data_IF_303081726252
#
_entry.id   IF_303081726252
#
_cell.length_a   1.000
_cell.length_b   1.000
_cell.length_c   1.000
_cell.angle_alpha   90.00
_cell.angle_beta   90.00
_cell.angle_gamma   90.00
#
_symmetry.space_group_name_H-M   'P 1'
#
loop_
_entity.id
_entity.type
_entity.pdbx_description
1 polymer ?
#
# COMPACT_ATOMS: atom_id res chain seq x y z
N UNK A 1 -15.32 11.55 -27.67
CA UNK A 1 -15.20 11.44 -26.07
C UNK A 1 -14.62 9.91 -26.44
N UNK A 2 -13.08 9.92 -25.85
CA UNK A 2 -11.82 8.38 -25.56
C UNK A 2 -13.15 7.84 -24.79
N UNK A 3 -13.39 6.50 -25.03
CA UNK A 3 -13.78 5.75 -22.99
C UNK A 3 -12.09 5.46 -22.79
N UNK A 4 -11.80 5.94 -21.80
CA UNK A 4 -10.43 5.00 -21.39
C UNK A 4 -10.68 3.63 -21.07
N UNK A 5 -10.51 2.86 -21.61
CA UNK A 5 -10.71 0.98 -21.36
C UNK A 5 -10.22 1.07 -19.94
N UNK A 6 -11.29 0.62 -19.02
CA UNK A 6 -11.18 -0.15 -17.91
C UNK A 6 -9.87 -0.84 -17.79
N UNK A 7 -8.82 -0.81 -17.45
CA UNK A 7 -7.84 -1.68 -17.46
C UNK A 7 -7.88 -2.16 -16.21
N UNK A 8 -8.70 -2.84 -15.50
CA UNK A 8 -8.31 -4.29 -14.54
C UNK A 8 -7.02 -4.25 -14.13
N UNK A 9 -6.18 -3.48 -13.39
CA UNK A 9 -5.05 -3.89 -13.03
C UNK A 9 -4.91 -5.20 -12.07
N UNK A 10 -4.41 -6.22 -11.92
CA UNK A 10 -4.69 -7.22 -11.66
C UNK A 10 -3.32 -7.15 -10.28
N UNK A 11 -4.31 -7.33 -9.17
CA UNK A 11 -4.06 -6.92 -7.89
C UNK A 11 -2.79 -7.63 -7.26
N UNK A 12 -2.32 -8.65 -7.74
CA UNK A 12 -1.47 -9.69 -7.53
C UNK A 12 0.12 -9.10 -7.88
N UNK A 13 0.75 -9.94 -9.17
CA UNK A 13 1.81 -9.78 -9.56
C UNK A 13 2.34 -8.44 -10.00
N UNK A 14 1.53 -6.87 -10.15
CA UNK A 14 2.35 -5.73 -10.22
C UNK A 14 2.67 -5.45 -8.92
N UNK A 15 1.71 -5.61 -7.25
CA UNK A 15 1.44 -5.11 -6.06
C UNK A 15 2.80 -5.69 -5.42
N UNK A 16 3.36 -6.80 -6.12
CA UNK A 16 4.41 -8.05 -5.09
C UNK A 16 5.57 -7.38 -5.83
N UNK A 17 5.72 -7.33 -7.22
CA UNK A 17 6.76 -6.94 -8.13
C UNK A 17 7.38 -5.63 -7.44
N UNK A 18 6.58 -4.48 -7.51
CA UNK A 18 6.73 -3.25 -7.01
C UNK A 18 7.42 -3.11 -5.57
N UNK A 19 6.53 -3.91 -4.29
CA UNK A 19 7.02 -4.08 -3.20
C UNK A 19 8.26 -5.02 -3.04
N UNK A 20 9.01 -5.67 -4.05
CA UNK A 20 10.14 -5.93 -3.79
C UNK A 20 11.06 -5.27 -4.43
N UNK A 21 10.84 -3.99 -5.48
CA UNK A 21 11.78 -2.85 -5.85
C UNK A 21 12.19 -2.22 -4.52
N UNK A 22 10.54 -1.66 -3.97
CA UNK A 22 10.06 -0.56 -2.70
C UNK A 22 11.47 -1.16 -1.61
N UNK A 23 11.47 -2.40 -1.44
CA UNK A 23 12.28 -2.88 -0.08
C UNK A 23 13.74 -3.25 -0.78
N UNK A 24 14.38 -3.07 -1.77
CA UNK A 24 15.79 -2.98 -2.18
C UNK A 24 16.28 -1.96 -2.56
N UNK A 25 15.44 -0.93 -2.28
CA UNK A 25 15.57 0.80 -3.21
C UNK A 25 16.50 1.22 -1.70
N UNK A 26 17.97 1.17 -1.94
CA UNK A 26 18.64 1.95 -0.64
C UNK A 26 17.83 3.02 -0.05
N UNK A 27 17.49 3.98 -0.53
CA UNK A 27 16.66 5.32 -0.07
C UNK A 27 15.03 5.14 0.92
N UNK A 28 15.10 3.45 1.03
CA UNK A 28 14.31 2.83 1.96
C UNK A 28 14.75 2.22 3.05
N UNK A 29 15.78 2.03 3.15
CA UNK A 29 16.76 1.70 4.31
C UNK A 29 16.71 2.54 5.57
N UNK A 30 16.51 3.88 5.65
CA UNK A 30 16.18 4.68 6.75
C UNK A 30 14.83 4.36 7.47
N UNK A 31 13.96 4.00 6.53
CA UNK A 31 12.44 4.10 7.13
C UNK A 31 12.44 2.50 7.49
N UNK A 32 13.48 1.84 7.56
CA UNK A 32 13.33 0.69 8.64
C UNK A 32 13.54 0.86 9.94
N UNK A 33 14.44 2.01 10.39
CA UNK A 33 14.87 2.67 11.47
C UNK A 33 14.46 3.79 12.19
N UNK A 34 13.77 4.14 11.37
CA UNK A 34 13.67 5.43 11.82
C UNK A 34 11.98 5.57 11.73
N UNK A 35 11.61 6.87 12.66
CA UNK A 35 9.79 7.02 12.29
C UNK A 35 9.58 7.88 11.27
N UNK A 36 8.36 7.51 10.38
CA UNK A 36 8.08 8.63 9.31
C UNK A 36 6.77 8.08 8.52
N UNK A 37 6.60 8.63 7.29
CA UNK A 37 5.24 8.44 6.77
C UNK A 37 5.31 8.54 5.44
N UNK A 38 4.04 7.26 5.32
CA UNK A 38 4.24 6.60 4.01
C UNK A 38 2.70 7.39 3.41
N UNK A 39 2.60 7.63 1.73
CA UNK A 39 1.58 8.62 1.36
C UNK A 39 1.76 7.52 -0.22
N UNK A 40 0.42 6.58 -0.37
CA UNK A 40 -0.24 6.03 -0.77
C UNK A 40 -1.30 6.51 -2.25
N UNK A 41 -0.68 7.06 -3.35
CA UNK A 41 -1.77 7.98 -4.41
C UNK A 41 -2.27 6.73 -5.29
N UNK A 42 -3.70 6.66 -5.19
CA UNK A 42 -4.32 5.15 -5.87
C UNK A 42 -4.12 3.73 -5.52
N UNK A 43 -4.45 4.31 -3.72
CA UNK A 43 -4.21 3.14 -3.09
C UNK A 43 -4.98 1.97 -3.18
N UNK A 44 -5.63 2.17 -3.85
CA UNK A 44 -7.45 0.97 -4.19
C UNK A 44 -7.31 0.02 -3.71
N UNK A 45 -7.30 -1.01 -2.59
CA UNK A 45 -7.55 -1.74 -2.03
C UNK A 45 -6.74 -2.09 -0.90
N UNK A 46 -5.51 -1.10 -0.91
CA UNK A 46 -4.31 -0.76 0.33
C UNK A 46 -3.61 -2.20 0.04
N UNK A 47 -3.44 -2.76 -1.30
CA UNK A 47 -2.62 -4.14 -1.81
C UNK A 47 -0.73 -3.61 -0.99
N UNK A 48 -0.65 -2.68 -2.12
CA UNK A 48 0.85 -1.70 -1.68
C UNK A 48 1.04 -1.47 -0.72
N UNK A 49 0.37 -1.06 0.62
CA UNK A 49 0.29 -0.79 2.08
C UNK A 49 0.44 -1.85 2.67
N UNK A 50 -0.58 -3.25 2.63
CA UNK A 50 -0.39 -4.25 3.46
C UNK A 50 0.59 -5.20 2.96
N UNK A 51 1.13 -4.99 1.65
CA UNK A 51 2.88 -5.43 1.76
C UNK A 51 3.26 -4.87 2.46
N UNK A 52 3.75 -3.86 2.16
CA UNK A 52 4.73 -2.93 2.80
C UNK A 52 5.02 -2.79 4.28
N UNK A 53 3.75 -2.51 4.89
CA UNK A 53 3.66 -2.41 6.54
C UNK A 53 4.59 -3.12 7.26
N UNK A 54 4.16 -4.76 6.95
CA UNK A 54 4.81 -5.40 8.03
C UNK A 54 6.44 -4.97 8.09
N UNK A 55 7.32 -4.67 7.07
CA UNK A 55 8.92 -4.69 7.34
C UNK A 55 8.53 -3.11 7.78
N UNK A 56 8.00 -2.16 7.72
CA UNK A 56 8.27 -0.99 8.56
C UNK A 56 7.56 -0.83 9.69
N UNK A 57 7.98 -0.75 11.07
CA UNK A 57 7.80 -0.67 12.05
C UNK A 57 6.82 0.55 12.91
N UNK A 58 7.51 1.44 12.25
CA UNK A 58 7.77 2.88 12.66
C UNK A 58 7.42 3.91 11.69
N UNK A 59 6.68 3.46 10.51
CA UNK A 59 5.93 4.14 9.19
C UNK A 59 4.75 4.16 9.81
N UNK A 60 3.81 5.81 9.67
CA UNK A 60 2.22 5.48 9.47
C UNK A 60 2.06 5.57 7.91
N UNK A 61 1.02 4.36 8.09
CA UNK A 61 1.04 4.23 6.22
C UNK A 61 -0.50 5.28 6.26
N UNK A 62 -0.66 5.65 5.01
CA UNK A 62 -1.84 6.70 4.49
C UNK A 62 -2.12 6.23 3.26
N UNK A 63 -3.79 5.92 2.88
CA UNK A 63 -4.30 5.50 1.33
C UNK A 63 -5.20 6.67 1.08
N UNK A 64 -4.74 7.29 -0.22
CA UNK A 64 -5.71 7.96 -0.68
C UNK A 64 -6.14 7.04 -2.07
N UNK A 65 -7.33 7.26 -2.20
CA UNK A 65 -8.11 6.71 -3.21
C UNK A 65 -9.39 7.29 -3.97
N UNK A 66 -9.85 7.41 -5.00
CA UNK A 66 -11.29 8.24 -5.60
C UNK A 66 -12.30 8.10 -5.53
N UNK A 67 -11.97 6.14 -5.49
CA UNK A 67 -13.15 5.27 -5.76
C UNK A 67 -13.31 5.29 -3.79
N UNK A 68 -14.65 5.72 -3.37
CA UNK A 68 -15.26 4.38 -2.02
C UNK A 68 -15.26 3.29 -2.19
N UNK A 69 -15.92 2.66 -3.01
CA UNK A 69 -15.72 1.30 -2.65
C UNK A 69 -14.07 0.57 -2.41
N UNK A 70 -13.32 1.20 -3.30
CA UNK A 70 -11.61 1.31 -2.75
C UNK A 70 -11.00 1.24 -1.47
N UNK A 71 -11.96 2.26 -0.79
CA UNK A 71 -11.32 2.97 0.31
C UNK A 71 -12.69 1.82 1.97
N UNK A 72 -13.23 1.70 1.03
CA UNK A 72 -13.95 0.67 1.89
C UNK A 72 -13.70 -0.85 2.34
N UNK A 73 -13.39 -0.69 1.10
CA UNK A 73 -12.51 -2.52 1.06
C UNK A 73 -11.19 -2.23 2.15
N UNK A 74 -10.55 -1.52 1.63
CA UNK A 74 -8.83 -1.21 2.25
C UNK A 74 -9.06 -1.06 3.86
N UNK A 75 -10.23 -0.35 4.20
CA UNK A 75 -10.81 -0.38 5.73
C UNK A 75 -10.70 -1.60 6.34
N UNK A 76 -11.90 -2.54 5.55
CA UNK A 76 -12.54 -3.69 5.65
C UNK A 76 -11.06 -4.24 6.15
N UNK A 77 -10.35 -4.57 5.24
CA UNK A 77 -8.87 -5.55 5.44
C UNK A 77 -8.04 -5.24 6.33
N UNK A 78 -8.04 -3.90 6.60
CA UNK A 78 -7.63 -3.45 7.50
C UNK A 78 -7.87 -4.05 9.26
N UNK A 79 -8.95 -4.07 9.57
CA UNK A 79 -9.32 -4.42 10.72
C UNK A 79 -9.52 -5.79 10.93
N UNK A 80 -8.98 -6.58 9.80
CA UNK A 80 -8.21 -8.61 9.72
C UNK A 80 -7.04 -8.03 10.37
N UNK A 81 -6.71 -7.19 10.09
CA UNK A 81 -5.26 -7.19 10.00
C UNK A 81 -4.48 -7.42 11.85
N UNK A 82 -3.86 -8.46 11.83
CA UNK A 82 -3.12 -8.58 13.36
C UNK A 82 -2.13 -7.46 13.85
N UNK A 83 -2.37 -6.37 14.71
CA UNK A 83 -1.69 -5.38 15.01
C UNK A 83 -0.49 -5.92 15.42
N UNK A 84 0.72 -5.66 14.42
CA UNK A 84 1.89 -6.10 14.42
C UNK A 84 3.07 -4.93 15.39
N UNK A 85 2.03 -4.03 16.11
CA UNK A 85 3.01 -3.89 17.34
C UNK A 85 3.00 -4.11 18.78
N UNK A 86 2.02 -5.15 18.76
CA UNK A 86 2.34 -6.30 19.89
C UNK A 86 3.77 -7.19 19.89
#
# INVERSE_FOLDING_TARGET
>A
MKKYNDQKFTTGSYSEYFTGIMLNFPGFEPLKKNNGHFLDIGCGSGAQIFSLAPHFKKIVFTGIDLSEPNIFSCNNQLSRMPDSRK
#
